data_IF_085634921260
#
_entry.id   IF_085634921260
#
_cell.length_a   1.000
_cell.length_b   1.000
_cell.length_c   1.000
_cell.angle_alpha   90.00
_cell.angle_beta   90.00
_cell.angle_gamma   90.00
#
_symmetry.space_group_name_H-M   'P 1'
#
loop_
_entity.id
_entity.type
_entity.pdbx_description
1 polymer ?
#
# COMPACT_ATOMS: atom_id res chain seq x y z
N UNK A 1 32.19 43.87 -3.18
CA UNK A 1 30.68 43.45 -3.98
C UNK A 1 30.47 42.00 -3.64
N UNK A 2 29.01 41.97 -2.73
CA UNK A 2 28.38 40.98 -2.46
C UNK A 2 27.61 40.57 -3.06
N UNK A 3 27.07 38.94 -3.58
CA UNK A 3 26.09 38.19 -3.84
C UNK A 3 25.26 38.08 -2.52
N UNK A 4 24.10 38.69 -2.85
CA UNK A 4 22.86 38.34 -2.10
C UNK A 4 22.19 36.96 -2.36
N UNK A 5 22.09 36.22 -1.38
CA UNK A 5 21.45 34.45 -1.48
C UNK A 5 20.23 34.96 -1.46
N UNK A 6 19.23 34.63 -2.82
CA UNK A 6 17.99 34.58 -3.18
C UNK A 6 17.01 33.21 -2.46
N UNK A 7 16.83 33.10 -0.81
CA UNK A 7 16.37 31.80 -0.69
C UNK A 7 15.01 31.88 -1.31
N UNK A 8 14.67 31.17 -1.81
CA UNK A 8 13.37 30.64 -1.87
C UNK A 8 12.93 29.46 -1.55
N UNK A 9 11.97 30.08 -0.57
CA UNK A 9 11.24 29.72 0.14
C UNK A 9 10.00 28.64 -0.55
N UNK A 10 10.27 27.25 -0.17
CA UNK A 10 9.35 26.32 -1.12
C UNK A 10 7.80 26.88 -0.14
N UNK A 11 7.08 27.22 -1.12
CA UNK A 11 5.39 27.19 -0.39
C UNK A 11 5.03 25.98 -0.37
N UNK A 12 4.33 25.11 1.10
CA UNK A 12 4.13 24.18 1.07
C UNK A 12 2.42 24.76 0.26
N UNK A 13 1.94 23.04 -0.51
CA UNK A 13 0.70 22.84 -1.31
C UNK A 13 -0.06 22.53 -0.03
N UNK A 14 -0.99 23.48 -0.17
CA UNK A 14 -2.46 22.77 0.28
C UNK A 14 -2.79 21.38 -0.43
N UNK A 15 -3.56 20.86 0.54
CA UNK A 15 -3.85 19.17 0.33
C UNK A 15 -5.85 19.34 -0.18
N UNK A 16 -5.75 18.94 -0.87
CA UNK A 16 -7.34 18.91 -1.32
C UNK A 16 -8.61 18.70 -0.46
N UNK A 17 -8.30 18.58 0.90
CA UNK A 17 -9.07 18.62 2.02
C UNK A 17 -10.18 20.23 2.16
N UNK A 18 -8.59 21.17 2.09
CA UNK A 18 -8.52 22.41 2.36
C UNK A 18 -9.85 23.24 1.74
N UNK A 19 -9.71 23.06 0.80
CA UNK A 19 -10.52 23.81 -0.47
C UNK A 19 -12.33 24.14 -0.38
N UNK A 20 -12.48 22.98 0.87
CA UNK A 20 -14.27 23.23 0.93
C UNK A 20 -14.92 23.94 2.40
N UNK A 21 -13.84 24.87 2.67
CA UNK A 21 -14.69 25.37 3.92
C UNK A 21 -14.68 27.16 4.00
N UNK A 22 -14.45 27.49 2.69
CA UNK A 22 -14.10 29.11 3.01
C UNK A 22 -15.63 29.46 1.82
N UNK A 23 -16.86 29.54 2.60
CA UNK A 23 -17.78 30.15 2.31
C UNK A 23 -17.60 31.24 2.28
N UNK A 24 -18.74 32.25 1.12
CA UNK A 24 -19.80 33.24 1.23
C UNK A 24 -19.41 34.68 1.55
N UNK A 25 -20.25 35.70 0.46
CA UNK A 25 -20.58 37.03 0.70
C UNK A 25 -19.79 38.36 0.36
N UNK A 26 -19.45 39.14 -0.42
CA UNK A 26 -20.94 39.63 -1.01
C UNK A 26 -20.35 40.45 -2.22
N UNK A 27 -21.21 40.83 -3.62
CA UNK A 27 -22.46 41.81 -3.63
C UNK A 27 -21.93 42.72 -3.93
N UNK A 28 -21.83 43.40 -5.74
CA UNK A 28 -22.19 44.51 -6.37
C UNK A 28 -22.79 44.14 -7.66
N UNK A 29 -23.97 44.81 -7.64
CA UNK A 29 -24.42 45.79 -8.94
C UNK A 29 -24.33 45.75 -10.23
N UNK A 30 -24.64 45.61 -11.24
CA UNK A 30 -25.46 46.72 -12.33
C UNK A 30 -26.42 46.48 -13.53
N UNK A 31 -27.49 47.13 -13.47
CA UNK A 31 -28.31 46.63 -14.32
C UNK A 31 -28.69 46.29 -15.86
N UNK A 32 -29.58 45.85 -16.50
CA UNK A 32 -30.52 46.80 -17.18
C UNK A 32 -31.75 45.60 -18.21
N UNK A 33 -32.70 46.15 -18.59
CA UNK A 33 -33.73 45.70 -19.05
C UNK A 33 -34.32 44.40 -19.32
N UNK A 34 -36.19 44.74 -19.42
CA UNK A 34 -37.13 43.52 -19.27
C UNK A 34 -37.84 43.29 -21.00
N UNK A 35 -38.72 42.92 -21.04
CA UNK A 35 -39.95 43.15 -20.54
C UNK A 35 -40.39 41.94 -20.45
N UNK A 36 -41.69 41.97 -19.35
CA UNK A 36 -42.88 41.09 -18.97
C UNK A 36 -43.80 40.41 -20.06
N UNK A 37 -44.78 39.18 -19.91
CA UNK A 37 -46.04 38.66 -20.06
C UNK A 37 -45.90 37.38 -19.64
N UNK A 38 -46.70 36.98 -18.45
CA UNK A 38 -48.06 36.95 -18.16
C UNK A 38 -48.52 36.40 -16.85
N UNK A 39 -48.74 37.37 -15.74
CA UNK A 39 -49.61 37.37 -14.81
C UNK A 39 -50.79 36.14 -15.00
N UNK A 40 -51.12 35.51 -13.74
CA UNK A 40 -52.01 35.09 -13.01
C UNK A 40 -52.67 33.58 -13.28
N UNK A 41 -51.53 32.69 -11.87
CA UNK A 41 -51.85 31.40 -12.05
C UNK A 41 -51.37 30.58 -10.29
N UNK A 42 -50.48 31.81 -9.82
CA UNK A 42 -50.35 31.44 -8.24
C UNK A 42 -50.70 31.86 -7.57
N UNK A 43 -51.78 32.00 -6.83
CA UNK A 43 -52.59 32.29 -5.79
C UNK A 43 -52.64 30.78 -4.80
N UNK A 44 -51.98 30.07 -5.05
CA UNK A 44 -51.98 28.60 -4.22
C UNK A 44 -50.28 28.71 -3.94
N UNK A 45 -49.87 28.36 -3.11
CA UNK A 45 -48.50 27.56 -2.22
C UNK A 45 -48.47 26.69 -3.35
N UNK A 46 -46.95 26.42 -3.54
CA UNK A 46 -46.75 24.95 -4.51
C UNK A 46 -47.02 23.80 -3.70
N UNK A 47 -46.76 24.08 -2.49
CA UNK A 47 -47.06 23.27 -1.14
C UNK A 47 -49.40 22.84 -1.41
N UNK A 48 -49.72 23.76 -1.70
CA UNK A 48 -51.40 23.72 -1.65
C UNK A 48 -51.84 23.34 -2.96
N UNK A 49 -51.00 23.17 -4.37
CA UNK A 49 -51.91 23.29 -5.35
C UNK A 49 -51.14 21.46 -5.45
N UNK A 50 -49.98 21.10 -5.00
CA UNK A 50 -49.77 19.44 -4.99
C UNK A 50 -50.92 19.41 -4.20
N UNK A 51 -51.31 19.63 -2.95
CA UNK A 51 -52.25 18.73 -2.26
C UNK A 51 -53.76 18.77 -2.28
N UNK A 52 -54.15 20.21 -3.29
CA UNK A 52 -55.54 19.50 -4.08
C UNK A 52 -55.88 19.09 -5.13
N UNK A 53 -54.28 18.64 -5.91
CA UNK A 53 -54.43 17.38 -6.75
C UNK A 53 -54.69 15.97 -6.68
N UNK A 54 -54.89 16.04 -5.10
CA UNK A 54 -55.02 14.39 -4.74
C UNK A 54 -56.45 14.47 -4.07
N UNK A 55 -57.60 15.71 -3.79
CA UNK A 55 -58.66 16.01 -3.48
C UNK A 55 -59.22 14.84 -4.20
N UNK A 56 -59.41 15.39 -5.83
CA UNK A 56 -60.70 15.00 -6.42
C UNK A 56 -60.24 13.64 -7.10
N UNK A 57 -59.03 12.90 -6.74
CA UNK A 57 -58.40 11.85 -7.44
C UNK A 57 -59.29 10.66 -7.27
N UNK A 58 -60.51 9.96 -7.94
CA UNK A 58 -61.53 8.67 -7.07
C UNK A 58 -61.22 7.70 -8.13
N UNK A 59 -60.45 6.51 -7.82
CA UNK A 59 -60.16 5.33 -8.75
C UNK A 59 -61.77 5.16 -9.09
N UNK A 60 -61.94 4.38 -10.05
CA UNK A 60 -63.33 3.64 -10.13
C UNK A 60 -62.48 1.97 -10.02
N UNK A 61 -63.43 1.50 -9.41
CA UNK A 61 -63.28 0.25 -9.01
C UNK A 61 -63.94 -0.87 -10.20
N UNK A 62 -63.27 -1.31 -11.57
CA UNK A 62 -63.74 -2.26 -12.28
C UNK A 62 -64.03 -3.55 -11.34
N UNK A 63 -64.64 -4.51 -11.42
CA UNK A 63 -65.08 -5.44 -10.99
C UNK A 63 -64.28 -6.45 -12.22
N UNK A 64 -64.01 -7.53 -11.50
CA UNK A 64 -63.42 -8.57 -11.84
C UNK A 64 -64.83 -9.44 -13.06
N UNK A 65 -64.72 -9.45 -14.32
CA UNK A 65 -65.25 -10.47 -15.06
C UNK A 65 -64.67 -11.36 -15.58
N UNK A 66 -64.47 -12.59 -15.51
CA UNK A 66 -63.58 -13.67 -16.43
C UNK A 66 -64.98 -14.32 -16.73
N UNK A 67 -65.12 -14.69 -18.18
CA UNK A 67 -65.95 -15.88 -18.46
C UNK A 67 -65.44 -16.22 -19.62
N UNK A 68 -64.81 -17.47 -19.89
CA UNK A 68 -65.07 -18.56 -20.21
C UNK A 68 -66.09 -18.58 -21.55
N UNK A 69 -65.55 -19.28 -22.16
CA UNK A 69 -66.19 -20.07 -23.76
C UNK A 69 -65.45 -21.21 -23.86
N UNK A 70 -66.21 -22.44 -23.99
CA UNK A 70 -65.56 -23.75 -24.18
C UNK A 70 -67.18 -24.41 -24.46
N UNK A 71 -67.20 -24.56 -25.70
CA UNK A 71 -68.36 -25.64 -26.40
C UNK A 71 -68.52 -24.96 -27.87
N UNK A 72 -68.58 -25.47 -29.18
CA UNK A 72 -69.05 -27.05 -29.36
C UNK A 72 -68.40 -26.72 -30.42
N UNK A 73 -67.74 -28.56 -31.52
CA UNK A 73 -68.73 -29.46 -31.49
C UNK A 73 -68.08 -30.79 -32.18
N UNK A 74 -68.32 -31.75 -32.03
CA UNK A 74 -68.61 -33.45 -32.44
C UNK A 74 -68.45 -33.15 -33.58
N UNK A 75 -66.90 -34.42 -34.20
CA UNK A 75 -67.87 -35.21 -35.07
C UNK A 75 -67.49 -35.56 -36.27
N UNK A 76 -67.09 -36.88 -36.69
CA UNK A 76 -67.03 -36.99 -38.19
C UNK A 76 -66.29 -37.61 -38.90
N UNK A 77 -65.61 -39.03 -39.07
CA UNK A 77 -64.30 -39.56 -39.82
C UNK A 77 -64.21 -39.46 -41.35
N UNK A 78 -63.50 -39.70 -42.11
CA UNK A 78 -63.08 -40.53 -43.22
C UNK A 78 -61.65 -39.62 -44.24
N UNK A 79 -60.95 -40.99 -44.26
CA UNK A 79 -59.90 -41.23 -45.94
C UNK A 79 -59.31 -39.87 -45.98
N UNK A 80 -57.80 -40.25 -46.58
CA UNK A 80 -57.40 -41.52 -47.42
C UNK A 80 -56.01 -40.64 -47.51
N UNK A 81 -54.61 -41.32 -47.33
CA UNK A 81 -53.75 -41.50 -48.50
C UNK A 81 -53.73 -40.23 -49.48
N UNK A 82 -52.46 -39.36 -49.15
CA UNK A 82 -51.35 -39.92 -50.15
C UNK A 82 -49.64 -39.13 -49.56
N UNK A 83 -48.84 -40.11 -50.17
CA UNK A 83 -47.20 -39.38 -49.69
C UNK A 83 -47.41 -38.71 -50.63
N UNK A 84 -46.14 -37.45 -50.21
CA UNK A 84 -44.98 -37.42 -51.24
C UNK A 84 -44.16 -36.18 -50.48
N UNK A 85 -43.21 -37.11 -50.40
CA UNK A 85 -41.34 -35.82 -49.98
C UNK A 85 -41.53 -35.04 -50.82
N UNK A 86 -41.07 -33.52 -49.91
CA UNK A 86 -40.63 -32.61 -50.86
C UNK A 86 -40.13 -31.41 -50.09
N UNK A 87 -38.92 -31.48 -49.32
CA UNK A 87 -37.84 -29.55 -49.17
C UNK A 87 -38.62 -29.21 -47.74
N UNK A 88 -37.70 -29.56 -46.97
CA UNK A 88 -38.09 -28.41 -45.66
C UNK A 88 -37.08 -27.17 -46.13
N UNK A 89 -37.58 -26.04 -47.20
CA UNK A 89 -37.45 -24.80 -46.99
C UNK A 89 -37.45 -24.51 -45.84
N UNK A 90 -36.26 -23.94 -44.81
CA UNK A 90 -36.20 -23.32 -43.88
C UNK A 90 -36.81 -21.97 -44.10
N UNK A 91 -38.17 -21.74 -44.05
CA UNK A 91 -38.41 -20.06 -43.47
C UNK A 91 -38.34 -19.88 -41.78
N UNK A 92 -37.66 -19.98 -41.63
CA UNK A 92 -37.11 -19.36 -39.81
C UNK A 92 -38.21 -17.95 -40.03
N UNK A 93 -39.36 -18.15 -38.94
CA UNK A 93 -40.30 -17.19 -39.28
C UNK A 93 -39.45 -16.18 -38.20
N UNK A 94 -38.92 -15.21 -38.98
CA UNK A 94 -38.26 -14.00 -38.22
C UNK A 94 -39.63 -13.15 -37.70
N UNK A 95 -39.24 -13.73 -36.43
CA UNK A 95 -39.86 -13.00 -35.49
C UNK A 95 -39.97 -11.04 -35.22
N UNK A 96 -41.18 -10.73 -35.79
CA UNK A 96 -41.62 -9.20 -36.43
C UNK A 96 -40.75 -8.49 -35.02
N UNK A 97 -40.02 -7.90 -34.91
CA UNK A 97 -39.30 -6.98 -33.28
C UNK A 97 -40.07 -5.82 -33.97
N UNK A 98 -40.65 -5.83 -32.46
CA UNK A 98 -41.73 -4.52 -32.52
C UNK A 98 -40.50 -3.51 -32.19
N UNK A 99 -40.17 -2.59 -33.56
CA UNK A 99 -39.06 -1.27 -33.09
C UNK A 99 -40.31 -0.34 -32.77
N UNK A 100 -39.76 0.38 -31.29
CA UNK A 100 -41.03 1.34 -30.74
C UNK A 100 -40.54 2.86 -32.08
N UNK A 101 -41.56 3.37 -32.11
CA UNK A 101 -41.44 4.84 -32.35
C UNK A 101 -40.63 5.76 -31.60
N UNK A 102 -39.48 6.40 -32.61
CA UNK A 102 -38.35 6.94 -31.86
C UNK A 102 -39.67 8.46 -31.45
N UNK A 103 -38.79 8.76 -30.39
CA UNK A 103 -39.58 9.93 -29.90
C UNK A 103 -39.18 11.18 -30.54
N UNK A 104 -40.31 12.21 -30.55
CA UNK A 104 -40.54 13.69 -31.41
C UNK A 104 -38.80 14.31 -31.03
N UNK A 105 -37.84 13.99 -30.15
CA UNK A 105 -36.99 14.78 -29.40
C UNK A 105 -35.62 14.19 -30.23
N UNK A 106 -36.00 12.64 -30.44
CA UNK A 106 -35.01 11.92 -30.97
C UNK A 106 -34.75 12.16 -32.52
N UNK A 107 -35.99 12.91 -33.29
CA UNK A 107 -36.33 12.99 -34.76
C UNK A 107 -35.92 14.49 -34.96
N UNK A 108 -36.11 15.39 -33.85
CA UNK A 108 -35.44 16.88 -33.69
C UNK A 108 -33.95 16.73 -34.06
N UNK A 109 -33.63 16.19 -32.91
CA UNK A 109 -31.71 15.78 -33.06
C UNK A 109 -30.93 15.46 -34.24
N UNK A 110 -31.93 14.21 -34.71
CA UNK A 110 -31.55 13.55 -35.75
C UNK A 110 -31.07 14.61 -37.15
N UNK A 111 -32.32 15.57 -36.74
CA UNK A 111 -32.79 16.34 -37.85
C UNK A 111 -31.32 17.23 -37.97
N UNK A 112 -31.03 17.89 -36.50
CA UNK A 112 -30.02 18.78 -36.54
C UNK A 112 -29.06 18.31 -36.51
N UNK A 113 -28.26 16.70 -36.22
CA UNK A 113 -27.51 16.53 -36.84
C UNK A 113 -26.99 16.06 -38.46
N UNK A 114 -28.15 16.19 -39.38
CA UNK A 114 -28.14 16.18 -40.37
C UNK A 114 -28.24 17.61 -41.33
N UNK A 115 -28.21 18.41 -40.09
CA UNK A 115 -28.15 19.94 -40.59
C UNK A 115 -26.74 20.47 -40.47
N UNK A 116 -25.63 19.46 -39.84
CA UNK A 116 -24.29 20.06 -39.31
C UNK A 116 -24.42 20.49 -38.06
N UNK A 117 -25.59 20.59 -37.37
CA UNK A 117 -25.57 21.39 -36.01
C UNK A 117 -25.37 20.60 -34.47
N UNK A 118 -23.86 21.14 -34.52
CA UNK A 118 -23.14 20.31 -33.32
C UNK A 118 -24.03 20.68 -32.39
N UNK A 119 -23.97 19.50 -31.16
CA UNK A 119 -24.22 20.01 -29.57
C UNK A 119 -23.28 20.49 -29.20
N UNK A 120 -22.89 21.61 -27.81
CA UNK A 120 -22.19 21.87 -27.23
C UNK A 120 -21.36 20.40 -26.41
N UNK A 121 -21.82 19.30 -26.11
CA UNK A 121 -21.03 18.55 -25.74
C UNK A 121 -20.03 17.74 -26.89
N UNK A 122 -20.76 17.45 -28.34
CA UNK A 122 -20.26 17.47 -29.09
C UNK A 122 -18.66 17.81 -29.58
N UNK A 123 -18.82 19.36 -29.48
CA UNK A 123 -17.79 20.34 -29.49
C UNK A 123 -16.66 20.45 -28.52
N UNK A 124 -17.08 20.25 -26.95
CA UNK A 124 -16.15 20.11 -26.40
C UNK A 124 -15.23 18.63 -25.69
N UNK A 125 -16.11 17.91 -26.58
CA UNK A 125 -15.74 16.37 -26.91
C UNK A 125 -14.34 16.15 -27.77
N UNK A 126 -14.83 17.11 -29.02
CA UNK A 126 -13.87 17.43 -30.36
C UNK A 126 -12.69 18.60 -29.88
N UNK A 127 -12.73 19.59 -29.13
CA UNK A 127 -11.78 19.77 -28.25
C UNK A 127 -11.20 19.03 -27.31
N UNK A 128 -11.18 18.64 -26.64
CA UNK A 128 -10.47 17.69 -25.66
C UNK A 128 -9.61 16.46 -27.15
N UNK A 129 -10.05 16.36 -27.51
CA UNK A 129 -9.48 15.29 -29.03
C UNK A 129 -7.98 15.88 -29.14
N UNK A 130 -8.82 17.37 -29.77
CA UNK A 130 -7.68 17.97 -30.87
C UNK A 130 -6.56 18.32 -29.59
N UNK A 131 -7.03 18.62 -28.51
CA UNK A 131 -5.65 19.17 -27.19
C UNK A 131 -4.94 17.61 -26.83
N UNK A 132 -5.74 16.37 -26.91
CA UNK A 132 -4.94 15.31 -26.63
C UNK A 132 -3.91 15.06 -28.08
N UNK A 133 -4.17 15.60 -29.36
CA UNK A 133 -3.35 15.30 -30.18
C UNK A 133 -2.52 15.93 -30.70
N UNK A 134 -2.11 17.76 -29.78
CA UNK A 134 -1.54 18.35 -29.91
C UNK A 134 -0.06 17.92 -28.59
N UNK A 135 -0.76 17.70 -27.50
CA UNK A 135 -0.31 17.02 -26.53
C UNK A 135 0.84 15.26 -26.96
N UNK A 136 0.44 14.99 -27.57
CA UNK A 136 0.88 13.68 -28.59
C UNK A 136 1.86 13.77 -29.06
N UNK A 137 1.72 15.25 -30.23
CA UNK A 137 2.36 15.11 -30.91
C UNK A 137 3.99 16.06 -30.53
N UNK A 138 3.90 17.11 -29.73
CA UNK A 138 4.51 17.58 -28.55
C UNK A 138 5.79 16.52 -27.64
N UNK A 139 4.70 15.77 -27.58
CA UNK A 139 5.71 14.56 -26.56
C UNK A 139 6.68 13.64 -27.42
N UNK A 140 6.14 13.26 -28.85
CA UNK A 140 6.56 12.41 -29.43
C UNK A 140 7.95 13.42 -30.23
N UNK A 141 7.95 14.67 -29.95
CA UNK A 141 9.15 15.42 -30.38
C UNK A 141 9.83 15.23 -29.26
N UNK A 142 9.58 15.40 -28.26
CA UNK A 142 10.36 15.28 -27.02
C UNK A 142 10.81 13.99 -26.97
N UNK A 143 12.04 14.00 -27.71
CA UNK A 143 13.30 13.11 -27.39
C UNK A 143 13.64 12.78 -25.94
N UNK A 144 13.35 11.47 -25.68
CA UNK A 144 13.71 10.90 -24.67
C UNK A 144 14.97 11.06 -24.18
N UNK A 145 15.37 11.78 -22.80
CA UNK A 145 16.34 12.52 -22.41
C UNK A 145 16.63 11.52 -20.45
N UNK A 146 16.98 11.28 -20.37
CA UNK A 146 16.85 11.19 -18.67
C UNK A 146 17.36 12.40 -17.77
N UNK A 147 16.31 12.70 -16.81
CA UNK A 147 16.78 13.82 -16.16
C UNK A 147 18.31 13.30 -15.32
N UNK A 148 19.09 14.90 -15.92
CA UNK A 148 20.56 14.50 -15.45
C UNK A 148 20.32 14.22 -13.54
N UNK A 149 21.65 13.71 -12.99
CA UNK A 149 21.59 13.35 -11.86
C UNK A 149 21.75 14.72 -11.17
N UNK A 150 20.54 14.36 -9.91
CA UNK A 150 20.95 15.41 -9.08
C UNK A 150 22.05 15.79 -8.36
N UNK A 151 22.45 17.24 -8.33
CA UNK A 151 23.78 17.88 -8.35
C UNK A 151 24.18 17.84 -6.79
N UNK A 152 23.28 17.25 -6.05
CA UNK A 152 24.02 17.07 -4.60
C UNK A 152 24.88 15.58 -4.59
N UNK A 153 24.51 14.39 -5.76
CA UNK A 153 25.07 13.40 -5.72
C UNK A 153 26.50 13.54 -5.92
N UNK A 154 26.91 14.87 -6.69
CA UNK A 154 28.54 14.73 -6.63
C UNK A 154 29.14 15.40 -5.63
N UNK A 155 28.78 16.26 -4.69
CA UNK A 155 28.82 16.89 -3.96
C UNK A 155 29.18 16.03 -2.86
N UNK A 156 30.83 15.85 -2.18
CA UNK A 156 31.16 14.77 -0.91
C UNK A 156 30.94 15.87 0.48
N UNK A 157 29.24 15.28 0.56
CA UNK A 157 28.50 15.76 1.96
C UNK A 157 28.68 14.95 3.29
N UNK A 158 29.86 14.17 3.46
CA UNK A 158 29.97 13.36 4.79
C UNK A 158 30.44 13.74 5.69
N UNK A 159 30.97 14.72 5.60
CA UNK A 159 31.53 15.66 6.89
C UNK A 159 30.36 16.43 7.74
N UNK A 160 29.59 16.99 6.75
CA UNK A 160 28.06 17.66 6.92
C UNK A 160 27.00 16.85 7.54
N UNK A 161 27.16 15.45 6.88
CA UNK A 161 26.21 14.52 7.24
C UNK A 161 26.05 14.22 9.01
N UNK A 162 28.09 14.40 9.00
CA UNK A 162 28.59 13.43 10.30
C UNK A 162 28.27 14.64 11.22
N UNK A 163 28.34 16.03 11.26
CA UNK A 163 28.04 17.00 11.90
C UNK A 163 26.91 17.20 12.11
N UNK A 164 26.07 17.03 11.26
CA UNK A 164 24.47 16.78 11.55
C UNK A 164 23.96 16.03 12.59
N UNK A 165 24.67 15.23 12.21
CA UNK A 165 24.27 13.90 13.12
C UNK A 165 24.75 13.65 14.34
N UNK A 166 26.08 14.22 15.19
CA UNK A 166 26.88 14.64 16.30
C UNK A 166 25.53 16.00 16.54
N UNK A 167 25.47 16.96 16.02
CA UNK A 167 24.32 18.17 16.91
C UNK A 167 22.72 17.44 17.01
N UNK A 168 22.44 16.23 16.29
CA UNK A 168 21.07 15.51 16.77
C UNK A 168 21.59 14.44 18.05
N UNK A 169 22.66 14.01 18.46
CA UNK A 169 22.85 13.52 19.37
C UNK A 169 23.29 14.23 20.81
N UNK A 170 23.62 15.65 20.08
CA UNK A 170 24.06 16.84 21.54
C UNK A 170 22.47 16.98 22.08
N UNK A 171 21.82 17.50 20.65
CA UNK A 171 20.44 18.25 20.86
C UNK A 171 19.43 17.00 22.00
N UNK A 172 19.63 15.82 21.55
CA UNK A 172 18.87 15.01 22.84
C UNK A 172 19.69 14.58 23.93
N UNK A 173 20.67 14.24 24.37
CA UNK A 173 21.52 14.56 24.88
C UNK A 173 21.26 15.69 25.89
N UNK A 174 20.93 16.90 25.80
CA UNK A 174 20.82 17.85 26.48
C UNK A 174 19.11 17.34 26.90
N UNK A 175 18.87 17.10 25.96
CA UNK A 175 16.89 16.99 26.43
C UNK A 175 16.63 16.00 27.28
N UNK A 176 17.62 15.28 27.27
CA UNK A 176 17.20 14.32 28.31
C UNK A 176 18.06 14.81 29.55
N UNK A 177 19.38 15.05 29.71
CA UNK A 177 19.73 15.66 31.01
C UNK A 177 18.88 16.44 31.82
N UNK A 178 18.45 17.63 31.15
CA UNK A 178 17.56 18.54 31.48
C UNK A 178 16.45 17.77 32.00
N UNK A 179 15.36 16.96 31.66
CA UNK A 179 14.19 15.92 31.60
C UNK A 179 14.79 15.28 33.04
N UNK A 180 15.66 14.91 33.31
CA UNK A 180 16.46 14.01 34.21
C UNK A 180 16.74 14.95 35.35
N UNK A 181 17.32 15.91 35.11
CA UNK A 181 17.41 17.30 36.45
C UNK A 181 15.88 17.71 36.95
N UNK A 182 15.36 17.97 35.92
CA UNK A 182 13.81 17.91 36.71
C UNK A 182 12.69 17.23 37.39
N UNK A 183 12.89 15.80 36.77
CA UNK A 183 12.69 14.22 37.31
C UNK A 183 13.25 14.02 38.94
N UNK A 184 14.52 14.33 38.83
CA UNK A 184 15.22 13.49 40.21
C UNK A 184 15.41 14.87 41.07
N UNK A 185 14.51 14.03 42.37
CA UNK A 185 14.43 15.19 43.15
C UNK A 185 15.99 14.45 44.10
N UNK A 186 16.75 15.28 44.42
CA UNK A 186 18.13 15.05 45.14
C UNK A 186 17.58 14.29 46.60
N UNK A 187 18.83 13.19 46.68
CA UNK A 187 18.19 12.26 48.19
C UNK A 187 18.82 13.62 49.56
N UNK A 188 17.70 13.29 50.31
CA UNK A 188 17.57 14.03 51.86
C UNK A 188 19.41 14.37 51.49
N UNK A 189 20.45 13.63 52.13
CA UNK A 189 21.40 13.53 52.43
C UNK A 189 22.31 14.30 51.38
N UNK A 190 22.32 14.59 50.09
CA UNK A 190 22.94 15.59 49.26
C UNK A 190 22.60 17.08 50.27
N UNK A 191 21.60 17.30 50.38
CA UNK A 191 20.86 18.67 50.69
C UNK A 191 21.44 18.87 52.14
N UNK A 192 21.41 17.30 53.33
CA UNK A 192 21.94 17.81 54.37
C UNK A 192 23.65 17.53 53.96
N UNK A 193 24.26 16.87 53.14
CA UNK A 193 25.54 17.09 53.15
C UNK A 193 26.08 18.84 52.69
N UNK A 194 25.01 19.32 51.73
CA UNK A 194 25.79 20.72 51.22
C UNK A 194 25.45 21.97 52.17
N UNK A 195 24.44 21.75 53.46
CA UNK A 195 23.78 22.49 54.44
C UNK A 195 25.05 21.96 55.76
N UNK A 196 25.60 20.90 55.96
CA UNK A 196 26.79 20.93 56.64
C UNK A 196 27.93 21.17 56.01
N UNK A 197 28.32 21.39 54.72
CA UNK A 197 29.64 21.88 54.22
C UNK A 197 29.42 23.63 54.19
N UNK A 198 28.35 24.18 54.31
CA UNK A 198 27.76 25.50 54.27
C UNK A 198 28.04 26.11 55.79
N UNK A 199 27.37 25.02 56.76
CA UNK A 199 28.23 25.45 57.76
C UNK A 199 29.54 25.38 58.57
N UNK A 200 30.20 24.79 58.39
CA UNK A 200 31.46 24.44 57.98
C UNK A 200 32.12 25.77 57.49
N UNK A 201 31.77 26.16 56.39
CA UNK A 201 32.70 27.35 55.56
C UNK A 201 31.85 28.72 56.21
N UNK A 202 31.01 28.72 57.24
CA UNK A 202 30.70 29.72 58.04
C UNK A 202 31.19 29.99 59.20
N UNK A 203 32.16 29.11 59.42
CA UNK A 203 32.95 29.21 60.69
C UNK A 203 32.10 29.64 62.26
N UNK A 204 30.99 28.98 62.04
CA UNK A 204 30.04 28.66 63.29
C UNK A 204 31.29 27.32 64.56
N UNK A 205 31.05 27.79 65.63
CA UNK A 205 32.38 27.31 66.44
C UNK A 205 31.09 26.18 66.93
N UNK A 206 30.81 24.74 66.96
CA UNK A 206 30.48 23.87 67.05
C UNK A 206 31.02 23.55 68.95
N UNK A 207 29.87 24.40 69.61
CA UNK A 207 30.29 24.15 71.05
C UNK A 207 30.37 22.42 71.50
N UNK A 208 31.32 22.37 72.31
CA UNK A 208 31.43 21.02 71.97
C UNK A 208 30.98 20.28 73.62
N UNK A 209 29.78 20.34 73.50
CA UNK A 209 28.25 19.79 74.08
C UNK A 209 29.57 18.09 74.70
N UNK A 210 29.47 18.13 76.23
CA UNK A 210 30.45 16.89 76.62
C UNK A 210 29.73 15.70 76.13
N UNK A 211 30.34 14.89 75.34
CA UNK A 211 29.26 13.56 74.49
C UNK A 211 28.82 12.65 75.88
N UNK A 212 27.76 13.15 76.56
CA UNK A 212 27.03 11.52 77.54
C UNK A 212 27.23 10.25 76.37
N UNK A 213 28.04 9.26 77.24
CA UNK A 213 28.15 7.49 76.56
C UNK A 213 26.60 7.37 76.43
N UNK A 214 26.21 7.48 74.68
CA UNK A 214 24.83 6.64 74.33
C UNK A 214 24.82 5.52 75.08
N UNK A 215 24.16 5.67 75.81
CA UNK A 215 23.29 3.79 76.37
C UNK A 215 22.15 3.41 75.35
N UNK A 216 22.40 2.45 74.67
CA UNK A 216 21.51 2.33 73.13
C UNK A 216 20.53 1.27 74.19
N UNK A 217 19.16 1.06 73.29
CA UNK A 217 18.13 0.93 74.03
C UNK A 217 18.76 -1.27 73.73
N UNK A 218 18.36 -1.96 74.25
CA UNK A 218 18.51 -3.24 73.51
C UNK A 218 18.41 -3.38 72.44
N UNK A 219 19.14 -3.83 71.31
CA UNK A 219 18.69 -4.40 70.26
C UNK A 219 17.33 -5.65 70.03
N UNK A 220 16.69 -5.04 69.41
CA UNK A 220 14.85 -5.78 69.22
C UNK A 220 15.31 -7.30 68.95
N UNK A 221 14.92 -8.37 69.62
CA UNK A 221 15.13 -9.88 68.77
C UNK A 221 14.98 -9.69 67.61
N UNK A 222 14.26 -8.95 66.50
CA UNK A 222 14.16 -9.74 65.32
C UNK A 222 15.41 -9.29 64.36
N UNK A 223 16.48 -8.63 65.07
CA UNK A 223 17.56 -8.09 64.32
C UNK A 223 18.50 -9.51 65.19
N UNK A 224 18.52 -9.86 65.67
CA UNK A 224 18.94 -11.12 66.40
C UNK A 224 18.40 -12.51 65.02
N UNK A 225 17.08 -12.29 65.25
CA UNK A 225 16.91 -13.46 63.82
C UNK A 225 16.98 -13.11 62.58
N UNK A 226 16.87 -11.76 62.48
CA UNK A 226 17.74 -11.72 60.76
C UNK A 226 19.06 -12.02 60.46
N UNK A 227 20.22 -11.85 61.78
CA UNK A 227 21.16 -12.53 61.73
C UNK A 227 21.36 -13.88 62.34
N UNK A 228 20.82 -14.90 62.64
CA UNK A 228 20.76 -16.28 62.57
C UNK A 228 21.01 -16.63 61.72
N UNK A 229 21.19 -16.68 59.97
CA UNK A 229 21.75 -16.94 59.35
C UNK A 229 20.87 -18.14 58.68
N UNK A 230 19.30 -18.51 59.12
CA UNK A 230 18.68 -19.52 58.88
C UNK A 230 17.80 -18.97 57.82
N UNK A 231 17.17 -18.01 57.93
CA UNK A 231 16.83 -16.40 57.02
C UNK A 231 17.64 -16.83 55.46
N UNK A 232 19.51 -16.41 55.78
CA UNK A 232 19.96 -16.55 54.25
C UNK A 232 20.20 -17.66 53.51
N UNK A 233 20.07 -18.88 54.54
CA UNK A 233 19.96 -20.13 53.90
C UNK A 233 18.66 -20.58 53.03
N UNK A 234 17.47 -20.11 54.03
CA UNK A 234 16.12 -20.50 53.07
C UNK A 234 16.23 -19.30 52.15
N UNK A 235 16.32 -18.08 51.92
CA UNK A 235 16.42 -17.63 50.63
C UNK A 235 17.53 -18.08 49.67
N UNK A 236 18.56 -18.60 50.03
CA UNK A 236 19.03 -18.92 49.36
C UNK A 236 18.94 -20.37 48.50
N UNK A 237 18.10 -21.21 49.27
CA UNK A 237 17.72 -22.56 48.72
C UNK A 237 16.04 -21.83 47.82
N UNK A 238 15.03 -20.88 47.95
CA UNK A 238 14.38 -20.20 47.47
C UNK A 238 14.66 -20.03 46.00
N UNK A 239 16.65 -19.34 46.06
CA UNK A 239 16.22 -19.01 44.55
C UNK A 239 17.07 -19.79 43.93
N UNK A 240 17.64 -21.14 44.67
CA UNK A 240 18.15 -22.39 44.27
C UNK A 240 17.21 -22.92 43.04
N UNK A 241 15.92 -23.04 43.77
CA UNK A 241 14.86 -24.08 43.74
C UNK A 241 14.36 -23.21 42.25
N UNK A 242 14.10 -21.49 42.34
CA UNK A 242 13.14 -20.62 41.08
C UNK A 242 14.62 -21.09 39.98
N UNK A 243 15.87 -20.53 40.14
CA UNK A 243 16.93 -21.03 39.23
C UNK A 243 16.74 -22.53 38.64
N UNK A 244 16.34 -23.96 39.30
CA UNK A 244 16.54 -24.79 38.88
C UNK A 244 15.14 -25.10 37.90
N UNK A 245 13.89 -24.49 38.54
CA UNK A 245 12.83 -24.50 37.88
C UNK A 245 12.60 -23.57 36.60
N UNK A 246 13.45 -22.08 36.65
CA UNK A 246 13.15 -21.70 35.18
C UNK A 246 13.97 -22.50 34.41
N UNK A 247 15.49 -23.16 34.70
CA UNK A 247 16.30 -23.58 33.65
C UNK A 247 15.21 -24.66 32.95
N UNK A 248 14.82 -25.71 34.16
CA UNK A 248 13.91 -26.49 33.55
C UNK A 248 12.36 -26.20 32.43
N UNK A 249 11.96 -24.86 32.56
CA UNK A 249 11.24 -24.48 31.63
C UNK A 249 11.73 -23.84 30.68
N UNK A 250 12.94 -23.36 30.64
CA UNK A 250 13.74 -22.65 28.86
C UNK A 250 13.83 -24.60 28.59
N UNK A 251 14.25 -25.47 28.78
CA UNK A 251 14.88 -26.72 28.33
C UNK A 251 13.62 -26.91 27.79
N UNK A 252 12.32 -27.69 28.43
CA UNK A 252 10.96 -27.45 28.16
C UNK A 252 10.87 -26.84 26.89
N UNK A 253 10.71 -25.86 26.96
CA UNK A 253 10.56 -24.50 26.17
C UNK A 253 11.44 -24.67 24.61
N UNK A 254 12.44 -24.88 24.87
CA UNK A 254 13.43 -24.74 23.77
C UNK A 254 13.53 -26.24 23.31
N UNK A 255 12.56 -26.90 24.24
CA UNK A 255 13.07 -28.53 23.48
C UNK A 255 12.14 -28.70 21.99
N UNK A 256 12.70 -29.39 20.72
CA UNK A 256 12.31 -29.39 19.67
C UNK A 256 11.37 -30.12 20.07
N UNK A 257 10.10 -30.64 18.67
CA UNK A 257 9.39 -31.35 18.91
C UNK A 257 9.32 -32.99 18.84
N UNK A 258 8.86 -33.46 19.46
CA UNK A 258 8.87 -35.16 19.61
C UNK A 258 9.64 -35.50 18.71
N UNK A 259 8.52 -35.44 17.39
CA UNK A 259 9.32 -36.12 16.47
C UNK A 259 10.46 -35.61 15.69
N UNK A 260 10.88 -34.59 15.58
CA UNK A 260 12.24 -34.37 15.31
C UNK A 260 13.47 -34.56 15.93
N UNK A 261 12.97 -34.61 17.37
CA UNK A 261 14.12 -35.70 18.47
C UNK A 261 14.18 -37.65 18.29
N UNK A 262 12.85 -38.02 17.87
CA UNK A 262 13.33 -39.28 17.25
C UNK A 262 13.91 -39.56 16.34
N UNK A 263 13.83 -38.41 15.05
CA UNK A 263 14.51 -38.22 14.02
C UNK A 263 16.08 -38.37 14.38
N UNK A 264 16.55 -37.24 15.03
CA UNK A 264 18.24 -36.58 15.34
C UNK A 264 18.64 -37.96 15.96
N UNK A 265 17.87 -39.24 17.21
CA UNK A 265 18.00 -40.05 17.63
C UNK A 265 18.47 -41.40 16.54
N UNK A 266 17.45 -41.65 15.11
CA UNK A 266 17.73 -42.52 14.48
C UNK A 266 19.12 -41.99 13.67
N UNK A 267 18.88 -40.71 12.97
CA UNK A 267 19.98 -40.23 12.08
C UNK A 267 21.21 -40.06 13.27
N UNK A 268 21.74 -40.26 14.05
CA UNK A 268 23.26 -40.62 15.63
C UNK A 268 23.35 -42.13 15.05
N UNK A 269 22.42 -42.71 15.31
CA UNK A 269 22.25 -44.18 15.57
C UNK A 269 22.88 -44.95 14.41
N UNK A 270 22.38 -44.35 13.06
CA UNK A 270 23.09 -44.70 11.65
C UNK A 270 24.69 -43.97 11.31
N UNK A 271 25.06 -42.77 11.94
CA UNK A 271 26.15 -42.29 11.72
C UNK A 271 27.44 -42.67 13.20
N UNK A 272 26.52 -43.54 13.93
CA UNK A 272 27.74 -44.13 15.13
C UNK A 272 27.87 -45.59 14.96
N UNK A 273 27.13 -45.98 13.84
CA UNK A 273 27.46 -47.07 13.26
C UNK A 273 28.82 -47.33 12.39
N UNK A 274 29.06 -46.00 11.67
CA UNK A 274 30.15 -45.48 10.90
C UNK A 274 31.54 -44.59 11.15
N UNK A 275 31.48 -44.16 12.28
CA UNK A 275 32.42 -43.02 12.89
C UNK A 275 32.93 -43.76 14.05
N UNK A 276 33.54 -44.63 14.91
CA UNK A 276 33.22 -45.09 16.88
C UNK A 276 35.06 -44.51 16.37
N UNK A 277 36.00 -44.13 15.90
CA UNK A 277 37.11 -43.60 16.05
C UNK A 277 37.63 -41.54 15.31
N UNK A 278 37.32 -41.62 16.75
CA UNK A 278 38.17 -39.95 16.68
C UNK A 278 37.45 -38.74 18.09
N UNK A 279 38.03 -39.15 18.80
CA UNK A 279 38.33 -37.70 20.07
C UNK A 279 37.20 -37.21 20.34
N UNK A 280 36.41 -37.10 21.69
CA UNK A 280 36.15 -35.65 22.54
C UNK A 280 37.33 -34.79 22.82
N UNK A 281 38.13 -34.32 21.75
CA UNK A 281 39.28 -33.42 22.37
C UNK A 281 38.87 -32.14 22.18
N UNK A 282 38.82 -31.11 23.26
CA UNK A 282 38.20 -30.02 23.56
C UNK A 282 39.14 -29.24 22.89
N UNK A 283 38.14 -28.21 21.56
CA UNK A 283 38.98 -27.56 20.52
C UNK A 283 39.67 -26.50 21.50
N UNK A 284 40.70 -26.43 21.46
CA UNK A 284 41.69 -25.19 22.34
C UNK A 284 41.86 -23.95 21.24
N UNK A 285 40.92 -23.60 20.29
CA UNK A 285 41.24 -22.45 20.21
C UNK A 285 40.44 -21.39 20.61
N UNK A 286 41.77 -20.25 21.14
CA UNK A 286 41.39 -19.31 21.86
C UNK A 286 41.92 -18.08 20.34
N UNK A 287 40.84 -17.14 20.09
CA UNK A 287 41.13 -16.23 19.06
C UNK A 287 42.04 -15.37 19.59
N UNK A 288 43.55 -14.39 19.26
CA UNK A 288 43.98 -13.30 19.32
C UNK A 288 43.18 -12.48 19.18
N UNK A 289 42.46 -12.12 20.26
CA UNK A 289 41.90 -10.63 19.87
C UNK A 289 42.88 -9.16 20.12
N UNK A 290 43.27 -9.05 19.09
CA UNK A 290 43.85 -7.41 19.10
C UNK A 290 43.15 -5.96 20.43
N UNK A 291 44.09 -6.17 21.05
CA UNK A 291 43.74 -5.21 22.32
C UNK A 291 44.03 -3.89 22.20
N UNK A 292 44.68 -3.35 20.87
CA UNK A 292 44.71 -2.19 20.45
C UNK A 292 43.59 -1.96 19.31
N UNK A 293 42.83 -0.68 19.71
CA UNK A 293 41.26 -0.63 18.59
C UNK A 293 42.64 0.46 17.61
N UNK A 294 42.79 0.18 16.03
CA UNK A 294 43.83 0.92 15.51
C UNK A 294 42.71 2.09 15.38
N UNK A 295 43.41 3.41 14.67
CA UNK A 295 43.42 4.23 14.55
C UNK A 295 42.25 4.01 12.76
N UNK A 296 41.15 4.06 13.35
CA UNK A 296 40.19 3.73 12.15
C UNK A 296 40.36 5.45 11.00
N UNK A 297 40.24 6.42 11.36
CA UNK A 297 40.56 7.39 10.64
C UNK A 297 41.57 8.09 10.15
N UNK A 298 42.34 7.74 11.11
CA UNK A 298 44.12 7.50 10.18
C UNK A 298 43.71 6.63 8.97
N UNK A 299 43.40 5.42 9.19
CA UNK A 299 43.61 4.41 8.18
C UNK A 299 42.65 4.47 6.99
N UNK A 300 41.37 5.54 7.60
CA UNK A 300 40.37 6.20 6.62
C UNK A 300 41.40 7.47 5.46
N UNK A 301 41.64 8.02 6.26
CA UNK A 301 42.39 9.38 5.53
C UNK A 301 43.25 8.58 4.92
N UNK A 302 44.02 7.77 4.83
CA UNK A 302 45.32 7.56 4.11
C UNK A 302 44.90 6.31 2.88
N UNK A 303 43.82 5.70 3.15
CA UNK A 303 42.95 5.23 1.98
C UNK A 303 42.34 5.90 0.90
N UNK A 304 41.98 7.24 1.38
CA UNK A 304 41.40 8.16 0.76
C UNK A 304 42.48 8.82 -0.35
N UNK A 305 43.27 9.05 0.59
CA UNK A 305 44.67 9.37 -0.20
C UNK A 305 45.09 8.78 -1.41
N UNK A 306 45.15 7.26 -1.05
CA UNK A 306 45.38 6.56 -2.02
C UNK A 306 44.95 6.34 -3.50
N UNK A 307 43.12 6.11 -3.26
CA UNK A 307 42.32 6.34 -3.95
C UNK A 307 42.07 8.16 -5.10
N UNK A 308 42.46 8.89 -4.38
CA UNK A 308 42.43 9.87 -4.85
C UNK A 308 43.97 9.87 -5.92
N UNK A 309 44.81 9.54 -5.92
CA UNK A 309 45.91 9.33 -6.27
C UNK A 309 45.78 7.94 -7.95
N UNK A 310 45.16 7.08 -7.72
CA UNK A 310 44.22 6.42 -8.30
C UNK A 310 43.09 6.56 -9.45
N UNK A 311 42.38 7.41 -9.19
CA UNK A 311 41.08 8.24 -9.69
C UNK A 311 42.13 9.50 -11.00
N UNK A 312 43.26 9.26 -10.86
CA UNK A 312 43.97 10.00 -12.53
C UNK A 312 43.19 9.82 -13.46
N UNK A 313 42.37 10.17 -14.36
CA UNK A 313 41.46 9.82 -15.43
C UNK A 313 42.18 9.57 -16.30
N UNK A 314 41.79 7.78 -16.90
CA UNK A 314 42.00 7.31 -18.02
C UNK A 314 41.85 7.50 -19.18
N UNK A 315 42.10 8.37 -20.00
CA UNK A 315 42.01 8.82 -21.51
C UNK A 315 41.00 8.14 -21.75
N UNK A 316 39.69 8.99 -22.38
CA UNK A 316 38.65 8.60 -22.33
C UNK A 316 38.71 7.24 -23.77
N UNK A 317 38.85 6.07 -23.68
CA UNK A 317 39.10 5.37 -24.73
C UNK A 317 37.89 5.56 -26.13
N UNK A 318 38.55 6.34 -27.10
CA UNK A 318 37.89 6.46 -28.12
C UNK A 318 37.76 5.63 -28.97
N UNK A 319 36.17 5.40 -29.44
CA UNK A 319 36.05 4.39 -30.52
C UNK A 319 36.95 4.03 -31.96
N UNK A 320 37.55 3.60 -32.29
CA UNK A 320 38.12 3.63 -33.38
C UNK A 320 37.00 3.04 -34.93
N UNK A 321 36.50 4.07 -35.83
CA UNK A 321 35.61 3.58 -36.74
C UNK A 321 35.82 2.69 -37.32
N UNK A 322 35.03 1.31 -37.44
CA UNK A 322 34.94 -0.18 -37.17
C UNK A 322 34.31 -0.12 -38.79
N UNK A 323 34.51 -0.90 -39.74
CA UNK A 323 33.25 -1.11 -40.68
C UNK A 323 32.51 -2.17 -40.72
N UNK A 324 30.96 -1.85 -40.30
CA UNK A 324 30.28 -2.64 -39.96
C UNK A 324 29.25 -3.36 -41.38
N UNK A 325 29.73 -4.50 -41.22
CA UNK A 325 29.46 -5.53 -42.55
C UNK A 325 27.96 -5.94 -42.77
N UNK A 326 27.28 -4.66 -42.85
CA UNK A 326 25.45 -4.66 -42.48
C UNK A 326 24.99 -5.15 -44.25
N UNK A 327 25.70 -4.58 -45.35
CA UNK A 327 25.93 -4.87 -47.17
C UNK A 327 25.58 -6.42 -47.03
N UNK A 328 25.77 -7.42 -45.60
CA UNK A 328 26.06 -8.83 -46.22
C UNK A 328 24.86 -9.18 -45.51
N UNK A 329 24.02 -8.60 -44.39
CA UNK A 329 22.69 -9.22 -44.01
C UNK A 329 21.58 -8.66 -45.24
N UNK A 330 20.53 -9.74 -45.63
CA UNK A 330 19.52 -9.11 -45.78
C UNK A 330 18.62 -8.71 -45.07
N UNK A 331 18.05 -6.99 -45.58
CA UNK A 331 17.44 -6.13 -44.48
C UNK A 331 15.79 -6.91 -44.78
N UNK A 332 14.83 -7.08 -43.96
CA UNK A 332 13.69 -7.19 -43.48
C UNK A 332 12.69 -5.88 -43.93
N UNK A 333 13.49 -4.93 -44.50
CA UNK A 333 12.84 -4.05 -44.48
C UNK A 333 11.27 -3.76 -45.43
N UNK A 334 11.25 -4.61 -46.41
CA UNK A 334 10.48 -5.01 -47.41
C UNK A 334 9.27 -5.62 -46.62
N UNK A 335 9.41 -6.62 -46.26
CA UNK A 335 8.50 -7.24 -45.52
C UNK A 335 7.46 -6.50 -44.63
N UNK A 336 8.42 -5.89 -43.59
CA UNK A 336 8.11 -5.18 -42.50
C UNK A 336 6.97 -3.62 -43.47
N UNK A 337 7.62 -2.96 -44.69
CA UNK A 337 7.04 -2.50 -45.27
C UNK A 337 5.44 -2.49 -45.63
N UNK A 338 5.27 -4.02 -46.49
CA UNK A 338 4.11 -4.79 -45.99
C UNK A 338 3.42 -5.03 -45.13
N UNK A 339 3.76 -5.50 -44.55
CA UNK A 339 3.15 -5.89 -43.04
C UNK A 339 2.22 -4.32 -42.49
N UNK A 340 3.14 -3.46 -42.39
CA UNK A 340 2.52 -2.00 -42.29
C UNK A 340 1.32 -1.29 -43.25
N UNK A 341 1.42 -1.87 -44.25
CA UNK A 341 0.84 -1.34 -45.39
C UNK A 341 -0.73 -1.98 -45.70
N UNK A 342 -0.41 -3.83 -44.54
CA UNK A 342 -1.79 -4.49 -44.86
C UNK A 342 -2.45 -4.13 -43.81
N UNK A 343 -1.57 -3.82 -42.65
CA UNK A 343 -2.48 -3.48 -41.40
C UNK A 343 -2.90 -1.90 -41.63
N UNK A 344 -2.38 -1.18 -42.41
CA UNK A 344 -3.73 0.46 -42.40
C UNK A 344 -4.28 -0.16 -43.86
N UNK A 345 -4.79 -0.93 -44.40
CA UNK A 345 -5.97 -1.48 -45.60
C UNK A 345 -6.73 -2.17 -44.73
N UNK A 346 -6.51 -3.08 -43.73
CA UNK A 346 -7.35 -3.90 -42.86
C UNK A 346 -8.30 -2.92 -42.02
N UNK A 347 -9.91 -3.04 -42.08
CA UNK A 347 -11.04 -2.36 -41.46
C UNK A 347 -10.17 -2.21 -39.87
N UNK A 348 -10.75 -0.61 -39.25
CA UNK A 348 -10.43 -0.75 -38.11
C UNK A 348 -10.59 -1.78 -37.09
N UNK A 349 -11.65 -1.89 -37.20
CA UNK A 349 -12.01 -3.30 -36.02
C UNK A 349 -11.10 -4.44 -35.70
N UNK A 350 -10.07 -4.85 -36.99
CA UNK A 350 -9.00 -5.53 -36.64
C UNK A 350 -7.63 -5.45 -35.70
N UNK A 351 -7.92 -3.53 -36.08
CA UNK A 351 -6.57 -3.24 -35.31
C UNK A 351 -6.51 -3.68 -33.92
N UNK A 352 -5.11 -4.23 -33.45
CA UNK A 352 -5.01 -4.19 -31.50
C UNK A 352 -5.38 -3.00 -31.08
N UNK A 353 -5.83 -3.35 -29.75
CA UNK A 353 -6.43 -4.03 -29.36
C UNK A 353 -7.93 -4.47 -29.49
N UNK A 354 -8.60 -5.36 -30.70
CA UNK A 354 -9.75 -5.87 -30.37
C UNK A 354 -9.78 -7.63 -30.76
N UNK A 355 -9.99 -8.53 -29.67
CA UNK A 355 -10.18 -9.49 -30.47
C UNK A 355 -10.58 -10.21 -31.44
N UNK A 356 -9.50 -10.81 -32.11
CA UNK A 356 -9.98 -12.14 -33.41
C UNK A 356 -10.56 -13.34 -32.47
N UNK A 357 -11.47 -13.83 -33.13
CA UNK A 357 -11.62 -15.40 -32.40
C UNK A 357 -10.60 -16.25 -33.24
N UNK A 358 -9.57 -16.10 -32.57
CA UNK A 358 -9.10 -17.34 -33.50
C UNK A 358 -7.61 -17.70 -32.53
N UNK A 359 -6.98 -18.68 -32.13
CA UNK A 359 -6.65 -19.24 -30.81
C UNK A 359 -5.45 -18.63 -30.35
N UNK A 360 -5.38 -18.43 -29.12
CA UNK A 360 -4.19 -17.88 -28.29
C UNK A 360 -2.91 -18.79 -28.56
N UNK A 361 -2.39 -17.73 -29.14
CA UNK A 361 -0.88 -18.58 -29.44
C UNK A 361 -0.18 -17.62 -28.02
N UNK A 362 0.43 -18.50 -27.22
CA UNK A 362 1.40 -17.97 -26.18
C UNK A 362 2.78 -17.20 -26.90
N UNK A 363 3.20 -16.41 -26.70
CA UNK A 363 4.83 -15.94 -27.14
C UNK A 363 5.70 -17.14 -26.27
N UNK A 364 6.31 -17.58 -27.21
CA UNK A 364 7.47 -18.02 -26.90
C UNK A 364 8.62 -17.06 -26.32
N UNK A 365 8.74 -17.16 -24.76
CA UNK A 365 9.92 -16.34 -24.29
C UNK A 365 11.24 -17.35 -24.57
N UNK A 366 11.89 -16.63 -25.34
CA UNK A 366 13.18 -17.19 -25.44
C UNK A 366 14.05 -16.45 -23.75
N UNK A 367 15.34 -17.41 -24.24
CA UNK A 367 15.85 -17.38 -22.88
C UNK A 367 15.68 -17.46 -21.61
N UNK A 368 15.71 -18.87 -21.71
CA UNK A 368 16.21 -20.18 -20.98
C UNK A 368 15.86 -21.62 -20.84
N UNK A 369 16.29 -22.71 -22.08
CA UNK A 369 15.79 -23.92 -22.32
C UNK A 369 17.32 -24.56 -22.87
N UNK A 370 17.68 -24.73 -21.70
CA UNK A 370 18.77 -26.16 -21.72
C UNK A 370 18.57 -26.72 -20.77
N UNK A 371 18.16 -28.09 -20.57
CA UNK A 371 17.60 -28.93 -19.70
C UNK A 371 15.81 -28.86 -19.41
N UNK A 372 15.22 -29.11 -20.42
CA UNK A 372 14.46 -30.91 -20.27
C UNK A 372 13.58 -31.04 -21.44
N UNK A 373 13.91 -32.03 -22.43
CA UNK A 373 13.29 -32.95 -23.47
C UNK A 373 12.02 -33.58 -22.37
N UNK A 374 10.68 -32.64 -22.77
CA UNK A 374 9.41 -33.78 -22.15
C UNK A 374 8.57 -32.74 -22.74
N UNK A 375 7.38 -33.15 -23.78
CA UNK A 375 6.45 -32.87 -24.18
C UNK A 375 5.07 -33.29 -23.67
N UNK A 376 4.84 -32.52 -22.32
CA UNK A 376 3.92 -32.97 -21.57
C UNK A 376 2.87 -31.37 -20.86
N UNK A 377 2.26 -31.18 -21.64
CA UNK A 377 1.28 -30.31 -20.98
C UNK A 377 0.36 -30.54 -20.13
N UNK A 378 1.29 -30.41 -18.89
CA UNK A 378 0.40 -30.65 -17.58
C UNK A 378 -0.68 -29.47 -17.43
N UNK A 379 -1.64 -29.24 -17.07
CA UNK A 379 -2.21 -28.04 -16.74
C UNK A 379 -1.67 -27.66 -15.51
N UNK A 380 -1.84 -26.47 -15.34
CA UNK A 380 -1.20 -25.85 -14.27
C UNK A 380 -1.72 -25.73 -13.34
N UNK A 381 -1.30 -26.78 -12.24
CA UNK A 381 -2.13 -27.05 -10.67
C UNK A 381 -2.05 -25.61 -10.33
N UNK A 382 -3.48 -24.81 -10.13
CA UNK A 382 -4.17 -23.88 -9.54
C UNK A 382 -3.61 -23.54 -8.00
N UNK A 383 -2.46 -22.65 -7.98
CA UNK A 383 -1.72 -22.59 -6.74
C UNK A 383 -3.29 -22.12 -5.64
N UNK A 384 -3.18 -22.29 -4.12
CA UNK A 384 -3.97 -21.87 -3.47
C UNK A 384 -4.14 -20.49 -3.39
N UNK A 385 -3.34 -19.62 -3.29
CA UNK A 385 -3.42 -17.88 -3.52
C UNK A 385 -3.96 -17.70 -4.58
N UNK A 386 -4.20 -18.46 -5.76
CA UNK A 386 -5.28 -17.97 -6.92
C UNK A 386 -6.39 -18.57 -6.49
N UNK A 387 -6.76 -19.82 -5.43
CA UNK A 387 -8.11 -19.76 -5.38
C UNK A 387 -8.70 -19.54 -4.17
N UNK A 388 -7.91 -18.42 -3.32
CA UNK A 388 -8.43 -17.40 -2.41
C UNK A 388 -9.00 -16.16 -3.54
N UNK A 389 -7.97 -15.85 -4.43
CA UNK A 389 -8.41 -14.68 -4.81
C UNK A 389 -9.91 -14.88 -5.49
N UNK A 390 -9.97 -16.01 -6.34
CA UNK A 390 -11.49 -16.44 -6.98
C UNK A 390 -12.14 -16.38 -5.70
N UNK A 391 -12.20 -17.08 -5.04
CA UNK A 391 -13.02 -17.08 -3.83
C UNK A 391 -13.48 -15.36 -3.15
N UNK A 392 -12.44 -14.24 -3.07
CA UNK A 392 -13.15 -13.37 -2.37
C UNK A 392 -13.85 -12.73 -3.33
N UNK A 393 -13.42 -13.00 -4.73
CA UNK A 393 -13.92 -12.19 -5.70
C UNK A 393 -15.64 -12.79 -5.55
N UNK A 394 -16.07 -14.16 -5.73
CA UNK A 394 -17.23 -14.48 -5.34
C UNK A 394 -18.31 -14.03 -4.24
N UNK A 395 -16.97 -13.89 -2.89
CA UNK A 395 -17.71 -13.26 -1.64
C UNK A 395 -18.40 -11.73 -1.87
N UNK A 396 -17.77 -10.92 -2.73
CA UNK A 396 -17.71 -9.92 -2.90
C UNK A 396 -19.04 -9.22 -4.03
N UNK A 397 -19.76 -10.69 -4.55
CA UNK A 397 -21.28 -10.41 -5.25
C UNK A 397 -21.83 -10.80 -4.75
N UNK A 398 -21.98 -11.55 -3.63
CA UNK A 398 -22.87 -12.74 -2.60
C UNK A 398 -23.24 -11.89 -1.60
N UNK A 399 -22.95 -11.29 -1.48
CA UNK A 399 -22.96 -9.95 0.08
C UNK A 399 -24.09 -8.98 0.03
N UNK A 400 -25.12 -8.67 0.81
CA UNK A 400 -26.04 -7.23 0.74
C UNK A 400 -25.17 -6.68 1.43
N UNK A 401 -25.15 -5.07 1.23
CA UNK A 401 -24.70 -4.83 2.44
C UNK A 401 -25.19 -4.26 3.57
N UNK A 402 -24.23 -4.15 4.83
CA UNK A 402 -25.26 -4.04 5.54
C UNK A 402 -25.33 -2.35 6.26
N UNK A 403 -26.75 -2.48 6.61
CA UNK A 403 -27.51 -1.72 7.25
C UNK A 403 -26.68 -0.84 8.62
N UNK A 404 -26.28 0.31 8.84
CA UNK A 404 -25.80 1.17 10.12
C UNK A 404 -27.19 0.63 11.18
N UNK A 405 -26.38 -0.06 12.32
CA UNK A 405 -27.38 0.21 13.55
C UNK A 405 -26.46 0.82 14.80
N UNK A 406 -27.09 1.98 15.02
CA UNK A 406 -26.41 2.97 16.50
C UNK A 406 -26.59 1.73 17.39
N UNK A 407 -25.29 1.35 18.33
CA UNK A 407 -25.49 0.95 19.86
C UNK A 407 -25.00 2.31 20.59
N UNK A 408 -26.20 2.44 21.27
CA UNK A 408 -25.76 3.28 22.67
C UNK A 408 -25.32 2.44 23.73
N UNK A 409 -24.37 3.06 24.22
CA UNK A 409 -23.45 2.50 25.57
C UNK A 409 -23.72 3.08 26.99
N UNK A 410 -24.38 1.86 27.64
CA UNK A 410 -24.91 2.79 29.47
C UNK A 410 -23.72 2.02 29.75
N UNK A 411 -22.94 2.80 30.94
CA UNK A 411 -21.69 3.00 31.53
C UNK A 411 -22.49 2.00 32.82
N UNK A 412 -21.68 0.78 33.37
CA UNK A 412 -22.23 0.44 35.29
C UNK A 412 -20.62 0.22 35.68
N UNK A 413 -20.36 1.44 36.99
CA UNK A 413 -19.00 1.26 37.77
C UNK A 413 -19.84 0.05 38.83
N UNK A 414 -18.51 -0.89 38.97
CA UNK A 414 -18.63 -1.52 40.48
C UNK A 414 -18.36 -0.61 41.57
N UNK A 415 -19.07 -0.93 42.52
CA UNK A 415 -18.71 -0.46 44.07
C UNK A 415 -17.78 -1.48 44.77
#
# INVERSE_FOLDING_TARGET
>A
MSPATSRHCLRKSHSAGELRRDSVLSDSSEEDDAPNDVEKGLLFSPKEHIKNMWRDFKVSSYNHQLSSSLQSLQGGQKTAQQRRQGKKSGRREKHRVTVPKPFHMTLREAQRRKLGIKTRSEIELENMELRRQLEEVTECQRKFRASPVPAHVHLPLYEELRERSEERRRTLQEREEKHLGTVQKPFSFIERERLKKEQKQQGQPFDQEKVKPFKAKPVPKSVYAAASGEHLKEEQLYRSIKIQMRAQEMLQSSSMPPSMLTRRLSDRKKNKDGSAAEGAGSFSHRPQINKEVPDFDAKHRRFQKHLEKRKEVKPTTTCEPFELRTSRISSHKERVLAELEKEQSSPRLRRWPCVSPGAVRTPNSSLCSSLSGSLELLPAKITDATKKRHEAVRYHFSTPKPSVIVVEMLKACPL
#
